data_IF_494562472530
#
_entry.id   IF_494562472530
#
_cell.length_a   1.000
_cell.length_b   1.000
_cell.length_c   1.000
_cell.angle_alpha   90.00
_cell.angle_beta   90.00
_cell.angle_gamma   90.00
#
_symmetry.space_group_name_H-M   'P 1'
#
loop_
_entity.id
_entity.type
_entity.pdbx_description
1 polymer ?
#
# COMPACT_ATOMS: atom_id res chain seq x y z
N UNK A 1 15.26 -10.29 1.99
CA UNK A 1 14.13 -10.18 1.40
C UNK A 1 13.20 -11.40 0.29
N UNK A 2 12.28 -12.11 0.16
CA UNK A 2 12.29 -13.33 0.47
C UNK A 2 11.23 -13.15 -1.62
N UNK A 3 10.22 -11.77 -1.56
CA UNK A 3 9.58 -11.57 -2.52
C UNK A 3 10.46 -10.60 -3.92
N UNK A 4 10.86 -9.40 -3.39
CA UNK A 4 11.56 -8.77 -4.29
C UNK A 4 13.19 -9.20 -3.63
N UNK A 5 13.94 -9.38 -4.98
CA UNK A 5 15.67 -10.04 -5.39
C UNK A 5 16.12 -8.59 -5.20
N UNK A 6 17.22 -8.66 -4.44
CA UNK A 6 18.29 -7.86 -4.33
C UNK A 6 18.72 -6.71 -5.59
N UNK A 7 17.74 -5.27 -5.27
CA UNK A 7 17.38 -4.49 -6.32
C UNK A 7 17.66 -2.88 -5.91
N UNK A 8 18.31 -2.48 -6.10
CA UNK A 8 18.79 -1.06 -5.84
C UNK A 8 17.51 0.41 -5.74
N UNK A 9 17.07 -0.30 -7.15
CA UNK A 9 15.68 0.17 -7.15
C UNK A 9 14.32 0.00 -6.29
N UNK A 10 14.25 -1.06 -5.87
CA UNK A 10 13.27 -1.72 -4.48
C UNK A 10 13.78 -0.57 -3.30
N UNK A 11 14.85 -0.42 -2.69
CA UNK A 11 15.71 -0.06 -1.69
C UNK A 11 14.85 2.19 -2.08
N UNK A 12 15.27 2.18 -2.92
CA UNK A 12 14.95 3.51 -3.70
C UNK A 12 13.42 4.13 -3.49
N UNK A 13 12.52 2.89 -4.27
CA UNK A 13 11.01 3.20 -4.24
C UNK A 13 10.53 2.99 -2.90
N UNK A 14 10.56 1.99 -1.80
CA UNK A 14 10.82 1.73 -0.35
C UNK A 14 10.90 3.11 0.65
N UNK A 15 12.25 3.90 0.39
CA UNK A 15 12.31 5.35 0.57
C UNK A 15 11.19 6.17 0.09
N UNK A 16 10.64 6.31 -0.88
CA UNK A 16 9.58 6.55 -1.09
C UNK A 16 8.05 6.42 0.17
N UNK A 17 7.82 5.03 -0.52
CA UNK A 17 6.66 4.47 0.43
C UNK A 17 6.53 4.69 1.85
N UNK A 18 7.96 4.76 2.26
CA UNK A 18 8.12 5.30 4.23
C UNK A 18 8.08 6.62 4.30
N UNK A 19 8.26 7.50 3.43
CA UNK A 19 7.95 8.71 3.86
C UNK A 19 6.39 9.26 2.96
N UNK A 20 5.52 8.27 2.44
CA UNK A 20 4.04 8.32 2.26
C UNK A 20 3.62 7.68 3.58
N UNK A 21 4.20 6.98 3.85
CA UNK A 21 3.73 6.31 5.05
C UNK A 21 3.77 7.25 6.38
N UNK A 22 4.94 7.70 6.51
CA UNK A 22 5.45 8.58 7.66
C UNK A 22 4.21 10.16 7.56
N UNK A 23 3.71 10.29 6.50
CA UNK A 23 2.72 11.47 6.48
C UNK A 23 1.41 11.32 6.53
N UNK A 24 0.76 10.05 6.15
CA UNK A 24 -0.46 9.90 5.35
C UNK A 24 -0.90 8.72 6.41
N UNK A 25 -0.25 7.93 6.75
CA UNK A 25 -0.47 6.66 7.70
C UNK A 25 -0.83 5.61 6.98
N UNK A 26 -1.07 5.49 5.18
CA UNK A 26 -1.19 4.74 4.37
C UNK A 26 -0.66 4.84 3.20
N UNK A 27 -0.74 3.90 2.44
CA UNK A 27 0.03 3.90 0.98
C UNK A 27 -1.07 3.22 -0.11
N UNK A 28 -2.16 3.58 -0.91
CA UNK A 28 -2.64 3.21 -1.96
C UNK A 28 -2.16 2.52 -3.46
N UNK A 29 -2.59 2.25 -4.52
CA UNK A 29 -2.21 2.10 -5.32
C UNK A 29 -1.87 3.10 -6.47
N UNK A 30 -2.69 4.58 -6.17
CA UNK A 30 -2.54 5.53 -6.74
C UNK A 30 -1.58 6.20 -6.25
N UNK A 31 -0.59 6.18 -4.98
CA UNK A 31 0.40 6.67 -4.62
C UNK A 31 2.06 5.72 -4.58
N UNK A 32 1.53 4.22 -5.07
CA UNK A 32 2.77 3.94 -5.11
C UNK A 32 2.65 2.29 -5.68
N UNK A 33 3.56 2.28 -6.64
CA UNK A 33 3.44 0.48 -7.62
C UNK A 33 3.47 -0.30 -6.52
N UNK A 34 3.99 -0.91 -5.71
CA UNK A 34 3.92 -1.81 -4.52
C UNK A 34 2.89 -1.82 -3.72
N UNK A 35 2.15 -0.76 -3.86
CA UNK A 35 0.47 -1.23 -2.40
C UNK A 35 0.40 -2.26 -3.48
N UNK A 36 -0.22 -2.58 -4.56
CA UNK A 36 -0.93 -3.78 -5.37
C UNK A 36 -0.31 -5.02 -5.08
N UNK A 37 1.56 -4.80 -5.22
CA UNK A 37 2.25 -6.36 -4.89
C UNK A 37 1.76 -6.54 -3.02
N UNK A 38 1.38 -5.91 -2.62
CA UNK A 38 0.87 -6.66 -1.18
C UNK A 38 -0.48 -7.34 -0.96
N UNK A 39 -0.63 -7.37 -1.51
CA UNK A 39 -1.55 -8.44 -1.39
C UNK A 39 -0.78 -9.90 -1.64
N UNK A 40 0.61 -10.07 -1.90
CA UNK A 40 0.97 -11.55 -1.77
C UNK A 40 1.85 -11.12 -0.59
N UNK A 41 1.07 -12.14 0.56
CA UNK A 41 2.22 -11.92 1.95
C UNK A 41 3.26 -12.06 1.85
N UNK A 42 4.08 -12.70 1.01
CA UNK A 42 5.76 -12.27 0.73
C UNK A 42 6.15 -11.19 0.23
N UNK A 43 5.58 -10.27 -0.54
CA UNK A 43 5.84 -8.92 -0.75
C UNK A 43 5.53 -8.37 0.64
N UNK A 44 4.12 -8.26 1.16
CA UNK A 44 4.04 -7.61 2.65
C UNK A 44 5.00 -7.71 3.51
N UNK A 45 5.90 -9.40 4.06
CA UNK A 45 6.81 -9.52 4.65
C UNK A 45 8.30 -8.91 4.38
N UNK A 46 8.49 -8.69 3.08
CA UNK A 46 9.57 -7.93 2.79
C UNK A 46 9.35 -6.25 3.08
N UNK A 47 8.17 -5.98 2.50
CA UNK A 47 8.34 -4.53 2.67
C UNK A 47 8.05 -4.13 4.80
N UNK A 48 7.32 -5.05 5.17
CA UNK A 48 7.33 -4.56 6.50
C UNK A 48 8.62 -4.85 7.32
N UNK A 49 9.45 -5.81 6.90
CA UNK A 49 10.87 -6.24 7.20
C UNK A 49 11.79 -4.91 6.89
N UNK A 50 11.41 -4.36 5.79
CA UNK A 50 12.43 -3.09 5.22
C UNK A 50 11.78 -2.03 6.12
N UNK A 51 10.54 -1.65 6.40
CA UNK A 51 10.47 -0.82 6.91
C UNK A 51 10.85 -0.52 8.69
N UNK A 52 10.58 -1.85 9.07
CA UNK A 52 10.95 -1.92 10.57
C UNK A 52 12.77 -1.59 10.92
N UNK A 53 13.73 -2.21 9.56
CA UNK A 53 14.82 -1.69 9.36
C UNK A 53 15.33 -0.92 9.85
N UNK A 54 14.38 0.50 8.65
CA UNK A 54 14.00 1.86 8.96
C UNK A 54 13.40 2.45 10.08
N UNK A 55 13.18 1.73 10.91
CA UNK A 55 12.88 2.93 12.12
C UNK A 55 11.02 3.03 12.10
N UNK A 56 10.63 2.47 11.29
CA UNK A 56 8.93 2.76 11.24
C UNK A 56 8.42 1.20 11.93
N UNK A 57 7.58 1.76 13.46
CA UNK A 57 7.43 0.71 14.06
C UNK A 57 5.80 0.52 14.37
N UNK A 58 5.41 0.89 13.28
CA UNK A 58 3.47 1.12 13.64
C UNK A 58 2.93 -0.69 13.16
N UNK A 59 1.51 -0.59 13.55
CA UNK A 59 0.83 -1.82 13.27
C UNK A 59 0.56 -1.79 12.06
N UNK A 60 1.14 -2.42 11.15
CA UNK A 60 0.88 -2.47 9.79
C UNK A 60 -0.28 -3.61 9.02
N UNK A 61 -1.26 -2.83 8.63
CA UNK A 61 -2.07 -4.06 8.09
C UNK A 61 -2.40 -3.95 6.55
N UNK A 62 -2.70 -4.91 5.85
CA UNK A 62 -3.02 -4.37 4.18
C UNK A 62 -4.52 -4.93 4.07
N UNK A 63 -5.52 -3.69 3.05
CA UNK A 63 -6.83 -4.20 2.88
C UNK A 63 -6.89 -3.91 1.12
N UNK A 64 -7.97 -4.63 1.17
CA UNK A 64 -8.39 -5.11 -0.42
C UNK A 64 -9.74 -4.61 -0.84
N UNK A 65 -10.28 -3.66 -1.59
CA UNK A 65 -11.63 -3.44 -1.95
C UNK A 65 -11.68 -3.89 -3.32
N UNK A 66 -12.93 -4.67 -3.65
CA UNK A 66 -13.62 -4.50 -5.23
C UNK A 66 -14.27 -4.16 -5.60
N UNK A 67 -14.31 -3.07 -6.56
CA UNK A 67 -15.26 -2.27 -7.35
C UNK A 67 -15.71 -3.10 -8.62
N UNK A 68 -16.98 -2.82 -9.01
CA UNK A 68 -17.52 -4.12 -9.90
C UNK A 68 -16.91 -3.23 -11.16
N UNK A 69 -16.63 -1.89 -11.49
CA UNK A 69 -16.02 -0.97 -12.87
C UNK A 69 -14.95 -0.74 -12.92
N UNK A 70 -14.20 -1.14 -11.48
CA UNK A 70 -12.36 -1.11 -11.85
C UNK A 70 -11.41 -2.09 -11.11
N UNK A 71 -12.03 -3.17 -10.98
CA UNK A 71 -11.76 -4.40 -10.34
C UNK A 71 -11.10 -4.18 -8.85
N UNK A 72 -10.28 -4.77 -8.42
CA UNK A 72 -9.74 -5.02 -7.38
C UNK A 72 -8.47 -3.93 -6.96
N UNK A 73 -8.71 -3.02 -5.65
CA UNK A 73 -7.78 -2.14 -5.20
C UNK A 73 -7.24 -2.35 -4.04
N UNK A 74 -6.05 -1.99 -3.80
CA UNK A 74 -5.35 -2.65 -2.51
C UNK A 74 -4.24 -1.38 -2.08
N UNK A 75 -4.30 -1.67 -0.61
CA UNK A 75 -3.34 -0.46 0.02
C UNK A 75 -3.42 -1.23 1.74
N UNK A 76 -2.15 -0.23 1.89
CA UNK A 76 -0.95 -0.61 3.37
C UNK A 76 -1.69 0.67 4.14
N UNK A 77 -1.96 0.40 5.13
CA UNK A 77 -1.88 0.85 6.02
C UNK A 77 -1.30 0.80 7.83
N UNK A 78 -1.17 1.86 8.66
CA UNK A 78 -1.11 2.05 9.91
C UNK A 78 -2.24 1.53 10.79
N UNK A 79 -2.61 0.64 11.31
CA UNK A 79 -3.49 0.91 12.31
C UNK A 79 -3.33 2.02 13.40
N UNK A 80 -2.43 2.31 14.24
CA UNK A 80 -2.26 3.38 14.86
C UNK A 80 -2.50 4.78 14.49
N UNK A 81 -2.47 4.79 13.36
CA UNK A 81 -2.87 6.03 12.56
C UNK A 81 -4.27 5.96 11.72
N UNK A 82 -4.72 5.20 11.07
CA UNK A 82 -5.81 5.23 10.23
C UNK A 82 -6.39 3.81 10.10
N UNK A 83 -7.50 4.41 10.93
CA UNK A 83 -8.69 3.00 11.32
C UNK A 83 -9.54 2.13 10.40
N UNK A 84 -10.00 1.10 10.47
CA UNK A 84 -10.25 0.26 9.27
C UNK A 84 -11.24 0.91 8.48
N UNK A 85 -12.11 1.79 9.23
CA UNK A 85 -13.10 2.20 8.39
C UNK A 85 -13.23 3.43 7.48
N UNK A 86 -11.91 3.96 8.13
CA UNK A 86 -11.56 5.01 7.10
C UNK A 86 -10.46 4.67 5.66
N UNK A 87 -9.95 3.51 6.20
CA UNK A 87 -9.03 2.50 4.97
C UNK A 87 -10.18 2.19 3.97
N UNK A 88 -11.31 1.57 4.43
CA UNK A 88 -12.32 1.23 3.60
C UNK A 88 -13.27 2.46 2.85
N UNK A 89 -13.43 3.13 3.29
CA UNK A 89 -13.86 4.50 2.69
C UNK A 89 -12.65 5.20 1.62
N UNK A 90 -11.37 4.85 1.81
CA UNK A 90 -10.24 5.65 0.83
C UNK A 90 -10.26 4.62 -0.32
N UNK A 91 -10.22 3.18 -0.31
CA UNK A 91 -10.33 2.14 -1.40
C UNK A 91 -11.56 2.28 -1.71
N UNK A 92 -12.32 2.32 -1.47
CA UNK A 92 -13.70 2.63 -2.02
C UNK A 92 -13.27 3.80 -3.32
N UNK A 93 -13.21 4.61 -2.43
CA UNK A 93 -12.77 6.08 -3.34
C UNK A 93 -11.93 5.90 -4.55
N UNK A 94 -10.73 4.96 -4.11
CA UNK A 94 -9.81 4.65 -5.06
C UNK A 94 -10.45 3.88 -6.17
N UNK A 95 -11.28 3.08 -5.97
CA UNK A 95 -12.02 2.21 -6.91
C UNK A 95 -13.12 2.99 -7.78
N UNK A 96 -13.48 3.63 -7.25
CA UNK A 96 -14.39 4.98 -7.91
C UNK A 96 -13.49 5.54 -9.20
N UNK A 97 -12.38 6.09 -8.74
CA UNK A 97 -11.54 7.10 -9.22
C UNK A 97 -10.26 6.45 -10.52
N UNK A 98 -10.06 5.29 -10.00
CA UNK A 98 -9.81 4.34 -10.95
C UNK A 98 -11.00 3.71 -12.28
N UNK A 99 -12.30 3.64 -11.84
CA UNK A 99 -13.35 3.57 -12.76
C UNK A 99 -13.45 4.61 -13.18
N UNK A 100 -13.05 6.35 -13.32
CA UNK A 100 -13.16 7.19 -14.05
C UNK A 100 -12.33 7.35 -14.80
N UNK A 101 -10.93 6.90 -14.77
CA UNK A 101 -10.16 7.06 -15.48
C UNK A 101 -10.11 6.10 -16.91
N UNK A 102 -10.95 4.88 -16.64
CA UNK A 102 -10.84 3.75 -17.85
C UNK A 102 -12.20 4.85 -18.81
N UNK A 103 -12.69 5.84 -18.60
CA UNK A 103 -14.04 5.96 -19.80
C UNK A 103 -13.13 7.82 -20.50
N UNK A 104 -11.61 7.77 -20.15
CA UNK A 104 -11.14 9.20 -20.36
C UNK A 104 -10.33 8.93 -21.85
#
# INVERSE_FOLDING_TARGET
MLYFKDDSAFDEEMHKFLNILKKQGLVIEADHPYAYAMQHGRAFSDVSDWLEQHGYHGHLNTMGHFNESAGAVYGLYDEDRVSYEEMREILVNEGVRQAMREFE
#
